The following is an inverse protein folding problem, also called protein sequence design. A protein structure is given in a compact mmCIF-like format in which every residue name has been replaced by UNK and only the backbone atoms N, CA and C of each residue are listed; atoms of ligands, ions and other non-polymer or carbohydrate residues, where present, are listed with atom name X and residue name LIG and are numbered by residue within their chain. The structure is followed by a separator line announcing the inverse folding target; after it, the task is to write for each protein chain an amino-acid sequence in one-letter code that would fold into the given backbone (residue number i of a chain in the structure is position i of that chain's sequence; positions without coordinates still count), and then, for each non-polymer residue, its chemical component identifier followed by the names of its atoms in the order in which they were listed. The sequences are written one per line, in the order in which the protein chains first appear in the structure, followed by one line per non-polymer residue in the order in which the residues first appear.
data_IF_362468435311
#
_entry.id   IF_362468435311
#
_cell.length_a   1.000
_cell.length_b   1.000
_cell.length_c   1.000
_cell.angle_alpha   90.00
_cell.angle_beta   90.00
_cell.angle_gamma   90.00
#
_symmetry.space_group_name_H-M   'P 1'
#
loop_
_entity.id
_entity.type
_entity.pdbx_description
1 polymer ?
#
# COMPACT_ATOMS: atom_id res chain seq x y z
N UNK A 1 -34.44 11.66 0.96
CA UNK A 1 -32.85 10.76 0.14
C UNK A 1 -32.42 9.87 0.97
N UNK A 2 -32.43 8.62 0.19
CA UNK A 2 -31.55 7.68 0.67
C UNK A 2 -30.08 7.11 0.33
N UNK A 3 -29.43 7.83 1.49
CA UNK A 3 -27.97 7.58 1.49
C UNK A 3 -27.67 6.24 1.07
N UNK A 4 -26.78 6.17 0.22
CA UNK A 4 -26.54 4.88 0.03
C UNK A 4 -25.17 5.09 0.94
N UNK A 5 -25.59 3.77 1.81
CA UNK A 5 -24.12 3.31 2.70
C UNK A 5 -23.28 3.01 1.61
N UNK A 6 -21.82 3.42 1.49
CA UNK A 6 -21.38 2.29 1.32
C UNK A 6 -20.95 0.79 1.94
N UNK A 7 -20.80 -0.54 0.78
CA UNK A 7 -20.43 -1.65 1.18
C UNK A 7 -19.12 -1.82 1.96
N UNK A 8 -19.67 -2.26 3.48
CA UNK A 8 -18.75 -2.41 4.29
C UNK A 8 -17.67 -3.66 4.33
N UNK A 9 -18.01 -4.75 3.26
CA UNK A 9 -17.63 -5.75 3.02
C UNK A 9 -17.04 -6.07 1.76
N UNK A 10 -15.56 -6.17 1.62
CA UNK A 10 -14.93 -6.43 0.50
C UNK A 10 -13.96 -7.02 0.22
N UNK A 11 -13.71 -7.55 -1.24
CA UNK A 11 -12.71 -8.73 -1.33
C UNK A 11 -10.96 -7.73 -1.73
N UNK A 12 -10.11 -7.81 -1.81
CA UNK A 12 -8.91 -7.33 -2.46
C UNK A 12 -8.22 -8.21 -3.67
N UNK A 13 -7.90 -7.79 -5.04
CA UNK A 13 -7.77 -8.43 -5.78
C UNK A 13 -6.10 -8.18 -5.41
N UNK A 14 -5.58 -9.57 -6.09
CA UNK A 14 -4.17 -9.76 -6.27
C UNK A 14 -3.21 -8.81 -6.38
N UNK A 15 -3.70 -7.82 -7.44
CA UNK A 15 -3.18 -6.64 -7.88
C UNK A 15 -2.77 -5.79 -6.90
N UNK A 16 -3.34 -5.51 -5.88
CA UNK A 16 -3.99 -4.82 -4.46
C UNK A 16 -3.09 -5.43 -3.30
N UNK A 17 -3.17 -6.84 -3.12
CA UNK A 17 -2.24 -7.85 -2.18
C UNK A 17 -0.71 -7.10 -2.72
N UNK A 18 -0.40 -7.44 -3.81
CA UNK A 18 1.27 -7.54 -4.61
C UNK A 18 1.42 -5.71 -3.87
N UNK A 19 0.40 -4.47 -4.93
CA UNK A 19 0.65 -3.78 -4.30
C UNK A 19 1.17 -3.46 -2.67
N UNK A 20 0.06 -3.69 -2.09
CA UNK A 20 0.56 -3.57 -0.17
C UNK A 20 1.96 -4.15 0.04
N UNK A 21 2.35 -5.63 -0.83
CA UNK A 21 3.39 -6.41 -0.12
C UNK A 21 4.63 -4.98 -0.51
N UNK A 22 4.61 -4.43 -1.88
CA UNK A 22 5.58 -3.02 -2.27
C UNK A 22 5.56 -2.21 -1.25
N UNK A 23 4.63 -1.87 -0.71
CA UNK A 23 4.32 -0.59 0.45
C UNK A 23 4.96 -1.03 1.93
N UNK A 24 4.94 -2.68 1.82
CA UNK A 24 5.44 -2.91 3.23
C UNK A 24 6.94 -3.05 3.15
N UNK A 25 7.86 -2.99 1.79
CA UNK A 25 8.51 -2.60 2.31
C UNK A 25 9.38 -0.98 1.90
N UNK A 26 8.62 -0.34 2.14
CA UNK A 26 8.53 1.57 2.06
C UNK A 26 8.21 1.86 3.66
N UNK A 27 7.10 1.30 4.13
CA UNK A 27 6.60 1.28 5.49
C UNK A 27 6.17 0.62 5.98
N UNK A 28 6.61 -0.38 7.23
CA UNK A 28 5.85 -1.30 8.09
C UNK A 28 4.45 -0.96 8.33
N UNK A 29 3.92 0.07 8.66
CA UNK A 29 2.51 0.49 8.91
C UNK A 29 2.10 1.31 7.75
N UNK A 30 1.14 0.88 7.72
CA UNK A 30 0.00 2.33 6.55
C UNK A 30 -1.37 2.69 7.10
N UNK A 31 -1.44 3.52 7.02
CA UNK A 31 -3.08 4.87 7.24
C UNK A 31 -3.84 4.72 5.72
N UNK A 32 -4.62 3.37 6.12
CA UNK A 32 -5.26 3.81 4.62
C UNK A 32 -6.41 4.27 5.17
N UNK A 33 -6.83 5.35 4.18
CA UNK A 33 -8.04 6.48 3.77
C UNK A 33 -9.32 5.87 3.21
N UNK A 34 -10.28 6.09 3.56
CA UNK A 34 -11.97 6.22 2.58
C UNK A 34 -11.04 6.09 1.16
N UNK A 35 -12.04 5.46 0.44
CA UNK A 35 -11.71 5.68 -1.18
C UNK A 35 -10.41 4.65 -1.83
N UNK A 36 -10.13 4.88 -2.74
CA UNK A 36 -9.62 3.78 -3.93
C UNK A 36 -8.04 4.14 -4.29
N UNK A 37 -7.49 5.21 -2.99
CA UNK A 37 -6.28 5.74 -3.32
C UNK A 37 -5.30 5.17 -2.17
N UNK A 38 -4.28 4.37 -2.16
CA UNK A 38 -3.58 4.11 -1.47
C UNK A 38 -2.25 5.04 -1.13
N UNK A 39 -1.42 5.37 -0.42
CA UNK A 39 -0.22 6.08 -0.14
C UNK A 39 0.70 5.59 1.19
N UNK A 40 1.88 5.81 0.98
CA UNK A 40 2.54 5.63 1.48
C UNK A 40 3.94 6.40 2.15
N UNK A 41 4.43 6.64 2.94
CA UNK A 41 5.72 7.32 2.75
C UNK A 41 6.87 6.68 3.78
N UNK A 42 8.03 6.75 3.40
CA UNK A 42 9.15 6.02 4.14
C UNK A 42 9.46 6.55 6.07
N UNK A 43 10.10 5.93 6.69
CA UNK A 43 10.17 6.85 8.08
C UNK A 43 11.20 7.95 7.85
N UNK A 44 11.93 8.00 7.16
CA UNK A 44 12.89 8.71 6.65
C UNK A 44 12.50 10.07 5.95
N UNK A 45 11.29 9.68 6.01
CA UNK A 45 10.76 10.97 4.29
C UNK A 45 10.84 11.09 3.32
N UNK A 46 11.93 10.26 3.07
CA UNK A 46 12.92 10.48 1.46
C UNK A 46 11.82 9.47 0.97
N UNK A 47 10.69 8.72 0.59
CA UNK A 47 10.24 7.92 -0.52
C UNK A 47 9.36 8.03 -0.34
N UNK A 48 8.12 8.62 -1.27
CA UNK A 48 6.77 8.55 -1.07
C UNK A 48 5.94 7.48 -2.32
N UNK A 49 4.95 7.09 -1.75
CA UNK A 49 4.31 6.05 -3.20
C UNK A 49 2.96 6.49 -2.64
N UNK A 50 2.84 5.96 -4.17
CA UNK A 50 1.04 6.54 -4.34
C UNK A 50 0.10 6.04 -5.42
N UNK A 51 -0.87 5.41 -5.32
CA UNK A 51 -1.53 4.37 -5.96
C UNK A 51 -3.18 4.67 -6.19
N UNK A 52 -3.88 4.26 -7.45
CA UNK A 52 -4.80 4.10 -7.40
C UNK A 52 -5.42 2.94 -7.65
N UNK A 53 -6.27 2.22 -7.12
CA UNK A 53 -6.60 0.61 -6.85
C UNK A 53 -8.06 0.73 -7.52
N UNK A 54 -8.46 -0.24 -7.43
CA UNK A 54 -9.62 -0.98 -8.10
C UNK A 54 -10.95 -1.02 -7.17
N UNK A 55 -10.65 -1.27 -5.62
CA UNK A 55 -11.44 -1.58 -4.78
C UNK A 55 -11.78 -0.21 -4.17
N UNK A 56 -12.45 0.25 -3.54
CA UNK A 56 -13.22 1.69 -2.82
C UNK A 56 -12.95 0.94 -1.36
N UNK A 57 -12.26 1.13 -0.11
CA UNK A 57 -12.03 1.25 1.23
C UNK A 57 -13.12 2.21 1.57
N UNK A 58 -14.46 1.35 2.20
CA UNK A 58 -15.44 2.33 2.81
C UNK A 58 -15.04 3.31 4.37
N UNK A 59 -13.79 2.97 5.06
CA UNK A 59 -13.46 3.91 5.81
C UNK A 59 -12.00 3.58 6.00
N UNK A 60 -11.77 4.98 6.91
CA UNK A 60 -10.25 4.89 6.89
C UNK A 60 -10.01 4.00 8.21
N UNK A 61 -8.67 3.45 8.00
CA UNK A 61 -8.08 2.60 9.00
C UNK A 61 -6.70 2.62 9.24
N UNK A 62 -6.23 2.11 10.39
CA UNK A 62 -4.86 1.52 10.32
C UNK A 62 -4.06 0.42 10.76
N UNK A 63 -3.34 0.34 10.20
CA UNK A 63 -2.35 -1.27 9.86
C UNK A 63 -1.20 -1.18 10.70
N UNK A 64 -0.37 -1.20 11.95
CA UNK A 64 0.48 -0.98 12.63
C UNK A 64 1.51 -2.29 11.94
N UNK A 65 1.44 -3.50 11.58
CA UNK A 65 2.26 -4.64 10.68
C UNK A 65 1.54 -4.47 9.72
N UNK A 66 2.02 -4.16 8.26
CA UNK A 66 1.45 -4.28 7.30
C UNK A 66 1.96 -6.23 7.03
N UNK A 67 2.58 -6.22 7.20
CA UNK A 67 3.43 -7.65 6.67
C UNK A 67 2.63 -9.01 7.47
N UNK A 68 2.59 -8.91 8.46
CA UNK A 68 1.35 -9.11 9.66
C UNK A 68 -0.09 -9.57 8.92
N UNK A 69 -0.28 -8.32 8.95
CA UNK A 69 -1.68 -8.02 7.86
C UNK A 69 -1.69 -9.04 6.50
N UNK A 70 -1.07 -8.81 5.60
CA UNK A 70 -1.07 -9.40 4.65
C UNK A 70 -0.60 -11.00 4.71
N UNK A 71 0.19 -11.74 5.30
CA UNK A 71 0.23 -12.44 5.46
C UNK A 71 -0.81 -13.50 6.64
N UNK A 72 -1.51 -12.74 7.04
CA UNK A 72 -2.77 -13.54 7.95
C UNK A 72 -3.67 -13.31 6.61
N UNK A 73 -3.57 -12.30 5.94
CA UNK A 73 -4.39 -12.65 4.93
C UNK A 73 -4.42 -14.03 3.95
N UNK A 74 -3.34 -14.31 3.80
CA UNK A 74 -2.65 -15.53 3.03
C UNK A 74 -2.90 -16.75 3.42
N UNK A 75 -3.50 -16.55 4.76
CA UNK A 75 -3.69 -17.90 5.23
C UNK A 75 -5.09 -18.22 4.83
N UNK A 76 -6.09 -17.58 4.28
CA UNK A 76 -7.25 -17.78 3.48
C UNK A 76 -7.24 -17.88 2.13
N UNK A 77 -8.14 -18.55 1.65
CA UNK A 77 -8.41 -18.16 0.26
C UNK A 77 -9.43 -17.27 -0.20
N UNK A 78 -9.35 -16.25 -1.30
CA UNK A 78 -10.23 -15.17 -1.34
C UNK A 78 -11.30 -14.62 0.11
N UNK A 79 -10.47 -14.30 1.18
CA UNK A 79 -10.94 -13.91 1.85
C UNK A 79 -12.05 -12.50 1.81
N UNK A 80 -12.93 -12.43 2.39
CA UNK A 80 -14.26 -11.19 2.99
C UNK A 80 -13.51 -10.59 3.49
N UNK A 81 -13.91 -9.18 3.57
CA UNK A 81 -12.75 -8.45 4.66
C UNK A 81 -13.96 -7.25 5.06
N UNK A 82 -14.21 -7.54 6.11
CA UNK A 82 -15.72 -6.72 6.95
C UNK A 82 -15.23 -5.58 7.77
N UNK A 83 -15.72 -4.54 7.18
CA UNK A 83 -14.90 -2.90 7.76
C UNK A 83 -16.61 -2.62 8.84
N UNK A 84 -16.97 -3.42 9.30
CA UNK A 84 -18.24 -3.23 10.09
C UNK A 84 -18.27 -2.06 11.42
N UNK A 85 -17.22 -3.12 12.04
CA UNK A 85 -16.75 -2.57 13.45
C UNK A 85 -16.12 -1.47 13.12
N UNK A 86 -16.08 -0.97 14.25
CA UNK A 86 -15.00 0.38 14.16
C UNK A 86 -13.58 0.33 14.76
N UNK A 87 -13.23 -0.85 15.98
CA UNK A 87 -12.14 -1.62 16.14
C UNK A 87 -11.24 -2.25 15.49
N UNK A 88 -11.98 -3.32 14.31
CA UNK A 88 -11.18 -4.12 13.75
C UNK A 88 -11.75 -4.23 12.75
N UNK A 89 -10.81 -4.86 11.73
CA UNK A 89 -11.23 -6.03 10.24
C UNK A 89 -11.86 -7.39 11.14
N UNK A 90 -13.39 -7.71 10.03
CA UNK A 90 -13.34 -9.36 10.75
C UNK A 90 -13.07 -9.63 9.29
N UNK A 91 -12.31 -10.95 9.21
CA UNK A 91 -11.25 -11.73 7.88
C UNK A 91 -12.28 -13.05 7.73
N UNK A 92 -12.59 -13.53 7.00
CA UNK A 92 -13.47 -14.32 6.82
C UNK A 92 -13.76 -15.13 5.38
N UNK A 93 -13.78 -16.28 5.98
CA UNK A 93 -13.56 -17.52 4.90
C UNK A 93 -14.10 -18.79 4.68
N UNK A 94 -15.35 -18.50 4.57
CA UNK A 94 -16.80 -19.99 4.82
C UNK A 94 -16.82 -20.10 6.34
N UNK A 95 -16.98 -20.17 7.28
CA UNK A 95 -17.23 -20.31 8.61
C UNK A 95 -15.72 -20.05 9.58
N UNK A 96 -14.92 -19.80 8.75
CA UNK A 96 -13.75 -19.77 9.62
C UNK A 96 -13.83 -17.43 9.91
N UNK A 97 -13.44 -17.04 10.93
CA UNK A 97 -13.28 -15.64 10.82
C UNK A 97 -12.38 -15.05 11.93
N UNK A 98 -11.48 -14.38 11.70
CA UNK A 98 -10.23 -13.99 12.01
C UNK A 98 -10.85 -11.97 12.55
N UNK A 99 -10.48 -11.61 13.63
CA UNK A 99 -10.54 -10.13 13.70
C UNK A 99 -8.57 -9.42 14.10
N UNK A 100 -8.84 -8.59 13.09
CA UNK A 100 -7.42 -8.06 13.21
C UNK A 100 -7.91 -6.61 13.27
N UNK A 101 -7.40 -6.28 14.59
CA UNK A 101 -7.45 -5.05 15.84
C UNK A 101 -6.66 -3.81 14.81
N UNK A 102 -7.50 -2.60 14.51
CA UNK A 102 -6.55 -1.76 13.62
C UNK A 102 -5.79 -0.88 15.18
N UNK A 103 -4.60 -0.26 14.38
CA UNK A 103 -3.81 0.52 15.19
C UNK A 103 -4.75 1.99 15.40
N UNK A 104 -3.86 2.84 16.48
CA UNK A 104 -3.67 4.73 16.31
C UNK A 104 -3.35 4.71 15.17
N UNK A 105 -4.27 5.88 14.69
CA UNK A 105 -3.76 6.51 13.08
C UNK A 105 -2.11 7.31 13.51
N UNK A 106 -2.76 7.96 14.78
CA UNK A 106 -1.61 8.88 15.17
C UNK A 106 -0.04 8.00 15.64
N UNK A 107 0.15 6.78 15.74
CA UNK A 107 1.45 6.63 15.72
C UNK A 107 1.93 6.01 14.54
N UNK A 108 1.06 6.17 13.14
CA UNK A 108 1.35 5.86 12.47
C UNK A 108 2.18 7.35 11.37
N UNK A 109 3.33 6.71 10.88
CA UNK A 109 4.00 7.89 9.74
C UNK A 109 3.20 7.87 8.63
N UNK A 110 2.43 8.66 8.24
CA UNK A 110 1.65 8.70 6.63
C UNK A 110 2.07 9.94 6.09
N UNK A 111 2.01 10.03 5.13
CA UNK A 111 2.10 11.50 4.05
C UNK A 111 1.82 12.41 4.22
N UNK A 112 1.97 13.45 3.53
CA UNK A 112 1.25 14.40 4.04
C UNK A 112 -0.19 14.53 2.92
N UNK A 113 -1.14 15.58 3.80
CA UNK A 113 -2.61 15.48 2.81
C UNK A 113 -2.38 16.45 1.54
N UNK A 114 -1.23 17.03 1.68
CA UNK A 114 -0.89 17.86 0.51
C UNK A 114 -0.42 16.63 -0.75
N UNK A 115 -0.63 17.09 -1.78
CA UNK A 115 -0.28 16.60 -3.30
C UNK A 115 1.31 16.99 -3.09
N UNK A 116 1.94 16.38 -3.34
CA UNK A 116 3.94 16.57 -3.51
C UNK A 116 3.87 16.71 -4.98
N UNK A 117 3.86 17.47 -5.61
CA UNK A 117 4.65 17.78 -7.26
C UNK A 117 5.98 18.20 -7.17
N UNK A 118 6.43 17.87 -8.30
CA UNK A 118 8.13 18.43 -8.30
C UNK A 118 7.93 19.60 -9.09
N UNK A 119 8.52 20.42 -9.03
CA UNK A 119 8.67 22.04 -9.56
C UNK A 119 8.58 21.91 -10.95
N UNK A 120 10.06 20.85 -11.41
CA UNK A 120 10.43 21.11 -12.65
C UNK A 120 10.81 19.35 -12.96
N UNK A 121 10.32 18.79 -13.96
CA UNK A 121 11.04 17.16 -14.49
C UNK A 121 11.78 17.47 -15.50
N UNK A 122 13.18 17.81 -15.15
CA UNK A 122 14.37 17.98 -15.76
C UNK A 122 15.01 16.55 -16.86
N UNK A 123 14.58 15.30 -16.33
CA UNK A 123 14.56 14.54 -17.10
C UNK A 123 13.37 13.04 -17.12
N UNK A 124 12.84 12.28 -18.11
CA UNK A 124 12.15 12.06 -18.25
C UNK A 124 12.36 11.03 -19.47
N UNK A 125 12.24 9.73 -18.69
CA UNK A 125 12.14 8.73 -19.63
C UNK A 125 11.40 7.32 -19.55
N UNK A 126 11.62 6.34 -20.22
CA UNK A 126 10.76 4.89 -20.12
C UNK A 126 11.72 4.18 -20.34
N UNK A 127 11.32 3.17 -19.27
CA UNK A 127 12.15 2.09 -19.06
C UNK A 127 11.44 0.70 -19.52
N UNK A 128 12.64 0.24 -20.32
CA UNK A 128 11.91 -1.30 -21.25
C UNK A 128 11.96 -2.36 -19.74
N UNK A 129 10.80 -3.26 -19.84
CA UNK A 129 10.94 -4.20 -18.97
C UNK A 129 11.79 -5.07 -18.34
N UNK A 130 12.24 -5.10 -17.75
CA UNK A 130 13.47 -5.72 -17.29
C UNK A 130 14.92 -5.18 -17.17
N UNK A 131 15.11 -4.04 -17.56
CA UNK A 131 16.26 -3.08 -17.59
C UNK A 131 16.45 -2.46 -16.36
N UNK A 132 15.42 -2.39 -15.69
CA UNK A 132 15.89 -2.08 -14.29
C UNK A 132 16.40 -2.97 -13.21
N UNK A 133 16.31 -4.23 -13.32
CA UNK A 133 16.77 -5.30 -13.16
C UNK A 133 18.25 -5.94 -13.51
N UNK A 134 18.40 -5.73 -14.70
CA UNK A 134 20.06 -5.67 -14.85
C UNK A 134 20.62 -4.71 -14.67
N UNK A 135 20.25 -3.56 -14.73
CA UNK A 135 21.35 -2.32 -13.93
C UNK A 135 21.11 -2.38 -12.45
N UNK A 136 20.13 -3.33 -11.64
CA UNK A 136 20.35 -3.29 -10.34
C UNK A 136 21.36 -4.53 -9.74
N UNK A 137 21.21 -5.72 -10.89
CA UNK A 137 22.60 -6.83 -10.97
C UNK A 137 23.95 -6.43 -11.32
N UNK A 138 23.99 -5.43 -11.98
CA UNK A 138 25.26 -4.43 -12.67
C UNK A 138 25.80 -3.96 -11.23
N UNK A 139 24.95 -3.11 -10.70
CA UNK A 139 25.52 -2.63 -9.79
C UNK A 139 26.13 -3.44 -8.67
N UNK A 140 25.27 -4.17 -8.22
CA UNK A 140 25.48 -5.49 -6.79
C UNK A 140 26.79 -6.22 -7.54
N UNK A 141 26.89 -6.32 -8.69
CA UNK A 141 28.25 -7.44 -9.17
C UNK A 141 29.55 -5.68 -9.03
N UNK A 142 29.42 -4.96 -9.11
CA UNK A 142 30.24 -4.32 -9.31
C UNK A 142 30.32 -2.97 -8.17
N UNK A 143 29.49 -3.27 -7.15
CA UNK A 143 29.44 -3.10 -5.86
C UNK A 143 29.44 -1.65 -6.21
N UNK A 144 28.48 -1.18 -6.80
CA UNK A 144 28.45 0.24 -6.79
C UNK A 144 26.99 0.86 -6.16
N UNK A 145 26.74 1.36 -5.24
CA UNK A 145 25.84 1.96 -4.57
C UNK A 145 24.73 2.79 -5.03
N UNK A 146 24.81 3.25 -6.05
CA UNK A 146 24.16 4.45 -7.11
C UNK A 146 23.35 3.76 -8.55
N UNK A 147 22.58 4.31 -8.80
CA UNK A 147 22.19 4.38 -10.46
C UNK A 147 22.04 5.76 -10.54
N UNK A 148 22.23 6.24 -11.81
CA UNK A 148 21.76 7.36 -12.28
C UNK A 148 21.06 7.50 -13.72
N UNK A 149 19.93 8.23 -13.84
CA UNK A 149 19.74 8.98 -14.95
C UNK A 149 20.32 10.02 -15.38
N UNK A 150 21.24 10.05 -16.30
CA UNK A 150 21.53 11.31 -17.08
C UNK A 150 20.35 11.66 -18.54
N UNK A 151 20.19 12.83 -18.50
CA UNK A 151 19.70 13.58 -19.65
C UNK A 151 20.87 14.14 -20.44
N UNK A 152 20.57 13.70 -21.82
CA UNK A 152 21.60 14.43 -23.18
C UNK A 152 20.98 15.70 -23.39
#
# INVERSE_FOLDING_TARGET
MTMKLKPQIMKLSDKTLTLLKNFAGINQSILVKQGNKLRTISIAKNILAEAEITEDFPREFAVYDLNQFLNGLSLHQDPDLDFTEDSYITIREGKRRVKYFYADPNVIISPPEKEIKLPSEDVCFQLETGSLEKLVKAAGVYQLPDISAIGD
#
